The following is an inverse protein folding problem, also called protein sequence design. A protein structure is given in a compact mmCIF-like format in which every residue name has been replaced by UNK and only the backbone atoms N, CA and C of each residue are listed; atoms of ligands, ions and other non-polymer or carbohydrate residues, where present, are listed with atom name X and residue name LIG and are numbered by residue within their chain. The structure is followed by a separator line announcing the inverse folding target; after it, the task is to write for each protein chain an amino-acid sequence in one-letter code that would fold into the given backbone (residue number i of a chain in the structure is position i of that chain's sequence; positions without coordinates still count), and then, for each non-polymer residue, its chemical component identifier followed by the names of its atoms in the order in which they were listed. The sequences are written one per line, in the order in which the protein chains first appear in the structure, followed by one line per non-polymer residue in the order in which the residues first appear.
data_IF_928031505205
#
_entry.id   IF_928031505205
#
_cell.length_a   1.000
_cell.length_b   1.000
_cell.length_c   1.000
_cell.angle_alpha   90.00
_cell.angle_beta   90.00
_cell.angle_gamma   90.00
#
_symmetry.space_group_name_H-M   'P 1'
#
loop_
_entity.id
_entity.type
_entity.pdbx_description
1 polymer ?
#
# COMPACT_ATOMS: atom_id res chain seq x y z
N UNK A 1 52.78 14.22 12.13
CA UNK A 1 52.25 13.28 12.27
C UNK A 1 51.17 12.81 13.20
N UNK A 2 50.80 13.04 14.51
CA UNK A 2 49.82 13.60 14.88
C UNK A 2 48.44 13.67 14.22
N UNK A 3 48.43 14.76 13.35
CA UNK A 3 47.02 14.78 12.43
C UNK A 3 46.48 12.98 11.50
N UNK A 4 47.79 12.93 11.06
CA UNK A 4 47.51 11.21 10.55
C UNK A 4 46.95 10.16 11.18
N UNK A 5 47.37 10.17 12.75
CA UNK A 5 46.99 9.27 13.82
C UNK A 5 45.77 9.59 13.89
N UNK A 6 45.15 10.64 14.35
CA UNK A 6 43.64 11.40 14.38
C UNK A 6 42.64 10.88 13.58
N UNK A 7 43.18 11.10 12.00
CA UNK A 7 42.41 10.79 11.06
C UNK A 7 42.19 9.72 11.12
N UNK A 8 42.76 8.79 11.37
CA UNK A 8 42.97 6.77 11.16
C UNK A 8 41.94 6.57 12.36
N UNK A 9 42.07 6.75 13.22
CA UNK A 9 40.99 6.92 14.66
C UNK A 9 40.06 7.42 14.27
N UNK A 10 39.64 8.63 13.73
CA UNK A 10 38.16 9.27 13.93
C UNK A 10 37.85 8.06 12.28
N UNK A 11 38.32 7.77 11.54
CA UNK A 11 38.08 7.20 10.59
C UNK A 11 37.28 5.76 11.14
N UNK A 12 38.05 5.02 11.60
CA UNK A 12 38.06 3.91 12.39
C UNK A 12 36.79 3.64 13.39
N UNK A 13 36.26 5.29 13.97
CA UNK A 13 35.20 4.97 15.14
C UNK A 13 33.87 5.42 14.29
N UNK A 14 34.09 6.13 13.16
CA UNK A 14 33.18 6.13 11.95
C UNK A 14 32.73 4.70 11.40
N UNK A 15 33.65 3.97 10.95
CA UNK A 15 33.47 2.59 10.52
C UNK A 15 32.56 1.99 11.71
N UNK A 16 33.28 1.44 12.91
CA UNK A 16 32.67 0.95 13.65
C UNK A 16 31.30 1.74 14.18
N UNK A 17 31.06 2.58 14.20
CA UNK A 17 29.56 3.16 14.40
C UNK A 17 28.83 2.77 13.20
N UNK A 18 29.30 2.77 12.00
CA UNK A 18 28.06 2.50 10.86
C UNK A 18 28.31 1.33 10.49
N UNK A 19 28.55 -0.02 11.23
CA UNK A 19 29.02 -1.16 11.05
C UNK A 19 27.88 -1.78 11.84
N UNK A 20 27.79 -1.20 13.07
CA UNK A 20 26.07 -1.43 13.69
C UNK A 20 24.87 -0.64 13.39
N UNK A 21 25.18 0.86 13.45
CA UNK A 21 24.23 1.72 12.70
C UNK A 21 23.26 1.11 11.51
N UNK A 22 23.98 0.77 10.16
CA UNK A 22 23.81 0.44 9.34
C UNK A 22 22.80 -0.80 9.30
N UNK A 23 22.84 -2.18 9.79
CA UNK A 23 22.29 -3.34 10.04
C UNK A 23 21.11 -2.87 10.99
N UNK A 24 21.28 -2.24 11.52
CA UNK A 24 20.03 -1.50 12.71
C UNK A 24 18.71 -1.17 12.26
N UNK A 25 19.44 0.00 10.95
CA UNK A 25 18.24 0.82 10.66
C UNK A 25 17.65 -0.27 8.93
N UNK A 26 18.19 -1.27 8.97
CA UNK A 26 18.00 -2.09 7.91
C UNK A 26 17.30 -2.66 8.31
N UNK A 27 17.41 -3.23 9.41
CA UNK A 27 16.21 -4.34 10.28
C UNK A 27 15.03 -3.55 10.78
N UNK A 28 14.92 -2.50 11.35
CA UNK A 28 13.95 -1.62 11.59
C UNK A 28 13.02 -1.53 10.18
N UNK A 29 13.56 -0.95 8.91
CA UNK A 29 12.87 -0.48 7.76
C UNK A 29 12.52 -1.86 7.30
N UNK A 30 12.90 -3.20 7.67
CA UNK A 30 12.21 -4.41 6.91
C UNK A 30 10.93 -4.46 7.91
N UNK A 31 11.12 -4.85 9.05
CA UNK A 31 9.89 -4.60 9.88
C UNK A 31 8.98 -3.82 9.85
N UNK A 32 8.93 -2.45 9.81
CA UNK A 32 8.17 -1.69 9.58
C UNK A 32 7.21 -1.98 7.99
N UNK A 33 7.89 -2.17 7.18
CA UNK A 33 7.28 -2.65 5.79
C UNK A 33 6.67 -3.67 5.85
N UNK A 34 6.76 -4.71 6.46
CA UNK A 34 6.70 -6.12 6.70
C UNK A 34 5.08 -5.72 7.40
N UNK A 35 4.69 -5.07 8.73
CA UNK A 35 3.47 -4.44 9.24
C UNK A 35 3.04 -3.22 8.55
N UNK A 36 3.25 -2.77 7.89
CA UNK A 36 2.32 -1.75 6.79
C UNK A 36 1.88 -2.65 5.31
N UNK A 37 2.87 -3.87 5.01
CA UNK A 37 2.21 -4.86 4.35
C UNK A 37 0.95 -5.13 4.24
N UNK A 38 1.47 -5.83 5.67
CA UNK A 38 0.18 -7.14 6.68
C UNK A 38 -1.60 -5.88 6.77
N UNK A 39 -0.90 -4.50 7.45
CA UNK A 39 -1.78 -3.63 8.13
C UNK A 39 -2.81 -3.55 6.34
N UNK A 40 -2.57 -2.98 5.48
CA UNK A 40 -2.46 -2.63 4.23
C UNK A 40 -2.98 -3.79 3.48
N UNK A 41 -3.02 -5.04 3.83
CA UNK A 41 -3.50 -5.85 3.31
C UNK A 41 -4.69 -6.57 4.16
N UNK A 42 -4.66 -6.76 4.96
CA UNK A 42 -6.53 -6.86 6.06
C UNK A 42 -7.14 -6.05 5.43
N UNK A 43 -6.74 -4.23 5.28
CA UNK A 43 -7.93 -3.91 4.74
C UNK A 43 -8.41 -3.48 3.38
N UNK A 44 -7.46 -4.46 2.63
CA UNK A 44 -7.80 -4.47 1.37
C UNK A 44 -8.73 -5.26 1.10
N UNK A 45 -8.41 -6.88 2.03
CA UNK A 45 -9.53 -7.91 2.36
C UNK A 45 -11.19 -7.76 2.94
N UNK A 46 -10.91 -6.84 3.55
CA UNK A 46 -12.50 -6.46 3.96
C UNK A 46 -12.91 -5.13 3.16
N UNK A 47 -12.35 -4.90 1.87
CA UNK A 47 -13.21 -3.76 1.07
C UNK A 47 -13.57 -5.13 -0.07
N UNK A 48 -12.80 -5.56 0.02
CA UNK A 48 -12.81 -7.09 -0.98
C UNK A 48 -14.19 -7.75 -0.62
N UNK A 49 -14.38 -8.00 0.45
CA UNK A 49 -15.83 -9.11 0.99
C UNK A 49 -16.72 -7.90 1.27
N UNK A 50 -16.48 -6.51 1.72
CA UNK A 50 -17.66 -5.61 1.59
C UNK A 50 -18.44 -5.66 -0.17
N UNK A 51 -17.40 -5.58 -1.40
CA UNK A 51 -17.77 -5.44 -2.64
C UNK A 51 -17.99 -6.74 -3.28
N UNK A 52 -17.58 -7.99 -2.59
CA UNK A 52 -18.27 -9.76 -3.09
C UNK A 52 -19.94 -9.63 -2.46
N UNK A 53 -20.21 -8.87 -1.27
CA UNK A 53 -21.29 -8.58 -0.71
C UNK A 53 -22.13 -8.18 -1.51
N UNK A 54 -21.95 -6.93 -2.03
CA UNK A 54 -22.53 -5.82 -2.55
C UNK A 54 -22.31 -5.89 -3.65
N UNK A 55 -22.14 -7.02 -5.00
CA UNK A 55 -22.35 -8.00 -5.45
C UNK A 55 -23.27 -9.15 -5.76
N UNK A 56 -23.59 -9.84 -4.57
CA UNK A 56 -24.30 -10.50 -4.60
C UNK A 56 -25.70 -10.15 -4.27
N UNK A 57 -26.17 -9.01 -3.68
CA UNK A 57 -27.33 -8.41 -3.21
C UNK A 57 -27.66 -7.14 -3.83
N UNK A 58 -26.80 -6.93 -4.52
CA UNK A 58 -26.81 -5.16 -5.34
C UNK A 58 -26.58 -3.91 -4.55
N UNK A 59 -26.82 -4.03 -2.83
CA UNK A 59 -26.22 -2.78 -2.25
C UNK A 59 -24.54 -2.49 -1.61
N UNK A 60 -24.59 -0.94 -3.16
CA UNK A 60 -23.24 -0.47 -2.63
C UNK A 60 -22.96 0.62 -1.65
N UNK A 61 -23.91 0.81 -0.90
CA UNK A 61 -24.43 1.48 0.39
C UNK A 61 -23.50 1.73 1.37
N UNK A 62 -22.95 0.39 2.31
CA UNK A 62 -22.04 -0.29 3.04
C UNK A 62 -21.09 -0.02 2.62
N UNK A 63 -20.14 -0.31 1.55
CA UNK A 63 -19.44 -0.15 0.85
C UNK A 63 -18.53 1.42 0.46
N UNK A 64 -19.79 2.37 0.00
CA UNK A 64 -19.25 3.48 -0.27
C UNK A 64 -19.02 4.46 1.55
N UNK A 65 -20.25 4.11 2.20
CA UNK A 65 -20.19 4.77 3.54
C UNK A 65 -18.87 3.89 4.22
N UNK A 66 -18.37 3.26 4.05
CA UNK A 66 -17.00 2.51 4.99
C UNK A 66 -15.65 3.24 4.12
N UNK A 67 -15.94 3.11 3.10
CA UNK A 67 -14.47 3.72 2.06
C UNK A 67 -14.60 5.27 2.55
N UNK A 68 -15.68 6.32 2.71
CA UNK A 68 -15.73 7.37 2.76
C UNK A 68 -14.88 7.70 4.00
N UNK A 69 -15.50 7.08 5.26
CA UNK A 69 -15.22 6.97 6.47
C UNK A 69 -13.82 6.44 6.80
N UNK A 70 -13.13 5.32 6.15
CA UNK A 70 -11.82 5.49 5.77
C UNK A 70 -10.94 6.41 5.48
N UNK A 71 -11.31 7.06 4.25
CA UNK A 71 -10.82 8.18 4.14
C UNK A 71 -10.62 9.49 4.53
N UNK A 72 -11.71 9.70 5.45
CA UNK A 72 -11.57 10.60 6.48
C UNK A 72 -10.60 10.13 7.58
N UNK A 73 -10.74 9.34 7.87
CA UNK A 73 -9.83 8.61 9.21
C UNK A 73 -8.65 8.40 8.85
N UNK A 74 -8.00 7.95 7.55
CA UNK A 74 -6.66 7.59 7.06
C UNK A 74 -5.98 8.62 6.64
N UNK A 75 -7.05 9.44 5.58
CA UNK A 75 -6.34 10.34 4.42
C UNK A 75 -5.87 9.69 3.42
N UNK A 76 -6.36 8.38 3.48
CA UNK A 76 -5.87 7.16 1.92
C UNK A 76 -7.29 7.29 1.00
N UNK A 77 -6.66 7.32 -0.09
CA UNK A 77 -7.95 7.73 -0.79
C UNK A 77 -8.31 6.31 -1.92
N UNK A 78 -9.01 5.62 -2.03
CA UNK A 78 -9.88 4.34 -2.78
C UNK A 78 -10.12 4.17 -3.83
N UNK A 79 -10.22 3.44 -4.64
CA UNK A 79 -11.50 3.50 -5.60
C UNK A 79 -11.58 1.54 -5.60
N UNK A 80 -13.31 1.38 -5.64
CA UNK A 80 -13.50 0.01 -6.29
C UNK A 80 -14.26 0.52 -7.18
N UNK A 81 -14.31 -0.86 -8.27
CA UNK A 81 -15.02 -1.30 -9.56
C UNK A 81 -15.80 -2.36 -9.29
N UNK A 82 -16.72 -2.87 -9.82
CA UNK A 82 -17.67 -3.61 -10.25
C UNK A 82 -16.60 -4.53 -11.30
N UNK A 83 -17.64 -6.25 -11.95
CA UNK A 83 -16.41 -6.73 -12.88
C UNK A 83 -16.44 -6.00 -14.30
N UNK A 84 -17.54 -5.02 -14.78
CA UNK A 84 -17.05 -4.40 -16.08
C UNK A 84 -16.03 -3.13 -15.49
N UNK A 85 -15.56 -3.05 -14.41
CA UNK A 85 -14.32 -1.66 -14.77
C UNK A 85 -15.08 -0.13 -13.86
N UNK A 86 -16.83 -0.35 -13.94
CA UNK A 86 -17.03 0.71 -13.66
C UNK A 86 -17.10 1.05 -12.54
N UNK A 87 -16.92 2.55 -12.12
CA UNK A 87 -16.90 3.12 -10.25
C UNK A 87 -17.80 2.67 -8.93
N UNK A 88 -17.73 2.16 -8.33
CA UNK A 88 -18.92 2.05 -7.07
C UNK A 88 -18.30 2.90 -6.35
N UNK A 89 -17.26 3.27 -6.35
CA UNK A 89 -16.67 4.01 -5.15
C UNK A 89 -15.18 4.26 -5.81
N UNK A 90 -15.24 6.02 -5.38
CA UNK A 90 -13.92 6.97 -5.84
C UNK A 90 -13.80 7.73 -4.45
N UNK A 91 -12.99 7.69 -3.86
CA UNK A 91 -12.56 8.48 -2.47
C UNK A 91 -11.20 9.96 -2.83
N UNK A 92 -11.28 10.44 -1.62
CA UNK A 92 -9.74 11.47 -1.90
C UNK A 92 -9.25 11.65 -3.06
N UNK A 93 -9.90 12.52 -4.32
CA UNK A 93 -9.77 12.43 -5.36
C UNK A 93 -8.94 11.86 -6.22
N UNK A 94 -8.91 10.27 -6.12
CA UNK A 94 -8.80 9.26 -7.05
C UNK A 94 -9.82 8.70 -7.63
N UNK A 95 -9.43 8.60 -9.22
CA UNK A 95 -10.42 8.16 -9.97
C UNK A 95 -10.16 7.16 -10.42
N UNK A 96 -11.36 6.28 -11.56
CA UNK A 96 -10.82 5.03 -12.27
C UNK A 96 -10.45 5.49 -13.34
N UNK A 97 -10.82 6.45 -14.10
CA UNK A 97 -10.80 7.57 -14.97
C UNK A 97 -8.92 7.80 -15.24
N UNK A 98 -8.40 7.68 -14.10
CA UNK A 98 -7.20 8.05 -14.24
C UNK A 98 -6.14 6.73 -14.70
N UNK A 99 -4.93 6.57 -15.87
CA UNK A 99 -4.78 5.74 -16.71
C UNK A 99 -4.03 4.89 -15.68
N UNK A 100 -3.07 5.26 -14.15
CA UNK A 100 -2.64 4.99 -13.60
C UNK A 100 -3.35 3.94 -12.73
N UNK A 101 -4.70 4.42 -12.42
CA UNK A 101 -5.58 3.53 -11.51
C UNK A 101 -6.46 2.60 -12.35
N UNK A 102 -6.54 3.27 -13.64
CA UNK A 102 -7.36 1.94 -14.65
C UNK A 102 -6.27 0.57 -14.91
N UNK A 103 -4.77 0.81 -14.91
CA UNK A 103 -4.17 -0.06 -15.27
C UNK A 103 -4.11 -1.47 -14.12
N UNK A 104 -4.29 -0.84 -12.90
CA UNK A 104 -4.28 -1.48 -11.80
C UNK A 104 -5.47 -2.37 -11.32
N UNK A 105 -6.46 -1.53 -11.92
CA UNK A 105 -7.72 -2.28 -11.82
C UNK A 105 -7.78 -3.58 -12.74
N UNK A 106 -7.46 -3.15 -14.26
CA UNK A 106 -7.42 -4.01 -15.23
C UNK A 106 -6.56 -5.48 -14.46
N UNK A 107 -5.33 -5.03 -14.24
CA UNK A 107 -4.69 -6.17 -13.54
C UNK A 107 -5.60 -6.85 -12.54
N UNK A 108 -5.87 -5.98 -11.68
CA UNK A 108 -7.12 -6.83 -10.53
C UNK A 108 -8.02 -7.46 -10.87
N UNK A 109 -8.82 -6.99 -12.07
CA UNK A 109 -10.28 -7.86 -12.74
C UNK A 109 -9.31 -8.93 -13.48
N UNK A 110 -8.04 -9.28 -13.53
CA UNK A 110 -7.52 -10.51 -14.48
C UNK A 110 -6.85 -11.21 -13.21
N UNK A 111 -7.21 -11.13 -11.51
CA UNK A 111 -7.08 -11.56 -10.52
C UNK A 111 -5.39 -11.70 -10.56
N UNK A 112 -4.42 -10.26 -11.12
CA UNK A 112 -3.27 -10.18 -10.87
C UNK A 112 -3.04 -9.05 -9.99
N UNK A 113 -3.07 -9.47 -8.63
CA UNK A 113 -2.81 -8.40 -7.45
C UNK A 113 -1.22 -7.59 -7.55
N UNK A 114 -1.36 -6.23 -7.13
CA UNK A 114 -0.27 -5.47 -7.19
C UNK A 114 -0.07 -4.99 -5.94
N UNK A 115 1.29 -5.33 -5.36
CA UNK A 115 1.99 -4.87 -4.27
C UNK A 115 3.47 -3.98 -4.89
N UNK A 116 3.49 -2.76 -4.10
CA UNK A 116 5.14 -2.23 -4.12
C UNK A 116 5.56 -3.35 -4.19
N UNK A 117 6.70 -3.47 -5.18
CA UNK A 117 8.02 -4.48 -5.18
C UNK A 117 9.05 -3.93 -4.60
N UNK A 118 8.94 -2.47 -4.53
CA UNK A 118 10.79 -2.22 -3.87
C UNK A 118 10.20 -1.99 -2.30
N UNK A 119 11.33 -2.65 -1.45
CA UNK A 119 11.50 -2.40 -0.32
C UNK A 119 11.54 -0.93 0.31
N UNK A 120 10.82 -0.60 1.39
CA UNK A 120 11.00 0.71 1.88
C UNK A 120 12.49 1.11 2.59
N UNK A 121 12.95 2.02 2.15
CA UNK A 121 13.43 2.64 3.12
C UNK A 121 13.20 3.32 3.93
N UNK A 122 14.33 3.13 5.14
CA UNK A 122 13.50 3.77 6.16
C UNK A 122 13.83 5.34 6.75
N UNK A 123 13.84 6.69 5.53
CA UNK A 123 13.03 7.74 4.99
C UNK A 123 12.36 7.75 3.93
N UNK A 124 12.01 6.78 3.39
CA UNK A 124 10.94 6.30 2.15
C UNK A 124 9.73 7.33 3.20
N UNK A 125 9.77 8.67 1.40
CA UNK A 125 8.52 9.18 1.88
C UNK A 125 7.41 9.00 0.75
N UNK A 126 5.87 9.33 0.93
CA UNK A 126 5.38 9.56 -0.32
C UNK A 126 4.40 8.33 -0.41
N UNK A 127 3.66 7.66 -1.33
CA UNK A 127 2.43 7.23 -1.21
C UNK A 127 2.52 5.95 -2.14
N UNK A 128 2.07 5.00 -2.03
CA UNK A 128 2.17 3.21 -3.00
C UNK A 128 0.76 2.99 -3.13
N UNK A 129 0.66 2.48 -4.36
CA UNK A 129 -0.48 2.01 -5.16
C UNK A 129 -0.35 0.71 -4.23
N UNK A 130 -1.77 -0.05 -3.90
CA UNK A 130 -1.92 -1.53 -3.91
C UNK A 130 -3.35 -1.68 -4.57
N UNK A 131 -3.53 -2.92 -5.44
CA UNK A 131 -4.50 -2.97 -5.87
C UNK A 131 -4.84 -4.78 -5.81
N UNK A 132 -6.03 -5.12 -5.04
CA UNK A 132 -6.44 -6.43 -4.82
C UNK A 132 -7.69 -6.48 -5.93
N UNK A 133 -8.02 -7.80 -6.61
CA UNK A 133 -9.45 -8.43 -7.09
C UNK A 133 -10.53 -8.51 -5.47
N UNK A 134 -11.45 -7.88 -5.87
CA UNK A 134 -12.60 -8.41 -4.97
C UNK A 134 -13.24 -9.61 -5.29
N UNK A 135 -13.59 -10.49 -4.58
CA UNK A 135 -14.27 -11.90 -4.69
C UNK A 135 -13.75 -12.80 -4.06
N UNK A 136 -13.61 -14.20 -4.63
CA UNK A 136 -13.39 -15.22 -3.82
C UNK A 136 -12.29 -16.07 -4.25
N UNK A 137 -11.00 -16.12 -4.53
CA UNK A 137 -9.76 -16.05 -5.47
C UNK A 137 -9.92 -17.28 -6.77
N UNK A 138 -11.32 -17.48 -7.10
CA UNK A 138 -11.55 -18.51 -8.56
C UNK A 138 -12.66 -17.72 -9.02
N UNK A 139 -13.61 -16.49 -8.43
CA UNK A 139 -14.58 -15.71 -8.92
C UNK A 139 -14.25 -14.53 -8.78
N UNK A 140 -13.93 -13.72 -9.34
CA UNK A 140 -13.59 -11.89 -9.80
C UNK A 140 -15.29 -11.03 -9.58
N UNK A 141 -15.20 -10.84 -8.40
CA UNK A 141 -16.43 -9.71 -8.40
C UNK A 141 -16.23 -8.20 -8.36
N UNK A 142 -14.90 -7.91 -8.56
CA UNK A 142 -14.33 -6.68 -8.76
C UNK A 142 -13.10 -6.09 -8.53
N UNK A 143 -12.54 -5.30 -8.51
CA UNK A 143 -11.40 -4.41 -8.09
C UNK A 143 -11.46 -3.55 -6.95
N UNK A 144 -10.30 -3.53 -6.36
CA UNK A 144 -9.90 -2.89 -5.25
C UNK A 144 -8.85 -1.80 -5.12
N UNK A 145 -8.81 -0.35 -5.46
CA UNK A 145 -6.96 0.19 -5.92
C UNK A 145 -6.97 1.49 -4.40
N UNK A 146 -6.05 1.17 -3.65
CA UNK A 146 -5.96 1.67 -2.55
C UNK A 146 -4.78 2.77 -2.77
N UNK A 147 -4.22 3.89 -2.33
CA UNK A 147 -3.43 4.64 -2.35
C UNK A 147 -2.62 4.74 -1.16
N UNK A 148 -2.35 4.04 -0.40
CA UNK A 148 -1.65 3.66 0.88
C UNK A 148 -0.50 5.04 1.40
N UNK A 149 -0.43 5.90 2.15
CA UNK A 149 0.56 6.79 2.64
C UNK A 149 1.79 5.54 3.45
N UNK A 150 2.75 5.70 2.94
CA UNK A 150 3.96 4.84 3.66
C UNK A 150 4.38 5.56 4.97
N UNK A 151 3.65 6.63 5.23
CA UNK A 151 4.57 7.37 6.59
C UNK A 151 3.76 7.12 8.11
N UNK A 152 2.12 6.44 7.57
CA UNK A 152 1.37 6.15 9.06
C UNK A 152 1.71 4.61 9.29
#
# INVERSE_FOLDING_TARGET
MRTRVQTVLLLFGVLAVAAFAVPLLLFTASDRTQQLVLARSSDLDRFASLMDRAAGNGDTSAIAAEARRYTQLYGEPLVVTDTRGHPVVQTGGMRAADPSVARLIDAALRNQSAHPRAALRPWSRGHRMFATPAGTGTQVSGAVVLRADVDT
#
